data_IF_346529711493
#
_entry.id   IF_346529711493
#
_cell.length_a   1.000
_cell.length_b   1.000
_cell.length_c   1.000
_cell.angle_alpha   90.00
_cell.angle_beta   90.00
_cell.angle_gamma   90.00
#
_symmetry.space_group_name_H-M   'P 1'
#
loop_
_entity.id
_entity.type
_entity.pdbx_description
1 polymer ?
#
# COMPACT_ATOMS: atom_id res chain seq x y z
N UNK A 1 1.61 -45.64 27.96
CA UNK A 1 2.88 -45.39 27.45
C UNK A 1 2.95 -43.85 26.69
N UNK A 2 3.61 -42.76 27.22
CA UNK A 2 3.88 -41.99 27.01
C UNK A 2 4.19 -41.27 24.99
N UNK A 3 3.48 -40.45 24.48
CA UNK A 3 4.81 -39.88 23.46
C UNK A 3 3.24 -39.03 22.83
N UNK A 4 2.88 -37.70 23.14
CA UNK A 4 4.10 -36.14 23.40
C UNK A 4 4.93 -36.19 22.13
N UNK A 5 4.97 -35.17 21.15
CA UNK A 5 5.70 -34.35 20.42
C UNK A 5 5.58 -35.14 19.07
N UNK A 6 3.94 -34.39 18.94
CA UNK A 6 3.99 -33.50 17.29
C UNK A 6 4.42 -31.81 17.36
N UNK A 7 5.49 -31.64 17.86
CA UNK A 7 6.54 -30.66 17.31
C UNK A 7 5.80 -29.40 16.87
N UNK A 8 5.50 -28.50 17.84
CA UNK A 8 5.31 -27.13 18.01
C UNK A 8 6.39 -26.77 16.92
N UNK A 9 6.43 -26.51 15.65
CA UNK A 9 7.49 -26.07 14.72
C UNK A 9 6.79 -24.74 14.12
N UNK A 10 5.91 -23.93 14.57
CA UNK A 10 5.14 -22.51 14.15
C UNK A 10 5.30 -21.50 15.44
N UNK A 11 5.91 -21.31 16.07
CA UNK A 11 6.51 -20.33 16.81
C UNK A 11 7.47 -19.71 16.65
N UNK A 12 8.24 -19.64 15.64
CA UNK A 12 9.47 -18.83 15.05
C UNK A 12 9.55 -17.64 14.05
N UNK A 13 8.14 -17.08 14.39
CA UNK A 13 8.00 -15.73 13.41
C UNK A 13 7.30 -14.59 14.44
N UNK A 14 8.13 -14.29 15.62
CA UNK A 14 7.61 -13.19 16.75
C UNK A 14 6.78 -11.89 16.25
N UNK A 15 5.46 -12.49 15.13
CA UNK A 15 4.28 -11.78 14.88
C UNK A 15 2.93 -12.85 15.07
N UNK A 16 2.15 -13.23 15.98
CA UNK A 16 1.34 -13.84 15.97
C UNK A 16 0.31 -13.38 15.52
N UNK A 17 0.33 -12.96 14.32
CA UNK A 17 -0.77 -12.16 13.37
C UNK A 17 -1.72 -14.14 13.52
N UNK A 18 -2.21 -13.87 14.37
CA UNK A 18 -3.50 -14.76 13.90
C UNK A 18 -4.64 -15.04 12.76
N UNK A 19 -4.46 -15.51 12.16
CA UNK A 19 -6.04 -15.66 11.10
C UNK A 19 -7.17 -15.64 11.07
N UNK A 20 -7.58 -15.32 12.68
CA UNK A 20 -8.71 -15.48 13.28
C UNK A 20 -9.98 -14.56 12.33
N UNK A 21 -10.74 -13.87 12.83
CA UNK A 21 -11.56 -12.61 12.40
C UNK A 21 -11.37 -11.58 13.05
N UNK A 22 -10.93 -11.58 14.14
CA UNK A 22 -10.41 -10.49 14.99
C UNK A 22 -9.04 -10.37 14.66
N UNK A 23 -8.16 -11.32 14.04
CA UNK A 23 -7.08 -11.58 14.09
C UNK A 23 -6.28 -10.25 13.48
N UNK A 24 -4.49 -10.19 13.60
CA UNK A 24 -4.58 -8.39 12.81
C UNK A 24 -4.37 -8.94 11.43
N UNK A 25 -4.32 -9.54 10.79
CA UNK A 25 -4.46 -9.75 9.55
C UNK A 25 -5.82 -9.06 8.94
N UNK A 26 -6.72 -9.62 9.46
CA UNK A 26 -8.22 -9.59 9.38
C UNK A 26 -8.44 -8.06 9.38
N UNK A 27 -7.71 -7.40 10.92
CA UNK A 27 -7.93 -6.17 10.68
C UNK A 27 -7.04 -5.03 10.14
N UNK A 28 -6.21 -5.58 9.90
CA UNK A 28 -5.27 -4.87 8.62
C UNK A 28 -6.53 -4.84 7.09
N UNK A 29 -6.62 -6.27 6.96
CA UNK A 29 -7.19 -6.01 5.93
C UNK A 29 -8.90 -5.37 5.38
N UNK A 30 -9.62 -4.86 6.63
CA UNK A 30 -10.74 -3.82 7.09
C UNK A 30 -9.88 -2.77 6.87
N UNK A 31 -8.99 -2.56 7.68
CA UNK A 31 -8.59 -0.65 7.38
C UNK A 31 -8.35 -0.91 6.05
N UNK A 32 -7.42 -1.67 4.77
CA UNK A 32 -7.07 -1.35 4.03
C UNK A 32 -8.51 -1.37 2.77
N UNK A 33 -9.48 -1.98 3.09
CA UNK A 33 -10.49 -1.45 2.19
C UNK A 33 -11.38 -0.33 2.54
N UNK A 34 -11.16 0.32 4.26
CA UNK A 34 -11.71 1.72 4.79
C UNK A 34 -10.95 2.41 3.62
N UNK A 35 -9.41 2.35 3.80
CA UNK A 35 -8.78 3.83 2.79
C UNK A 35 -8.65 3.00 1.59
N UNK A 36 -8.90 2.56 0.68
CA UNK A 36 -8.42 2.61 -0.54
C UNK A 36 -9.15 3.60 -1.29
N UNK A 37 -8.19 3.83 -2.14
CA UNK A 37 -9.18 5.36 -2.40
C UNK A 37 -10.10 4.75 -3.94
N UNK A 38 -11.65 4.76 -3.30
CA UNK A 38 -12.34 4.72 -4.77
C UNK A 38 -12.37 5.60 -6.35
N UNK A 39 -12.35 4.59 -7.18
CA UNK A 39 -11.92 5.20 -8.68
C UNK A 39 -12.63 6.94 -8.71
N UNK A 40 -14.02 6.99 -8.03
CA UNK A 40 -14.83 8.28 -8.27
C UNK A 40 -14.21 9.28 -6.98
N UNK A 41 -13.24 9.09 -5.95
CA UNK A 41 -12.84 9.72 -5.17
C UNK A 41 -11.17 10.23 -5.78
N UNK A 42 -10.79 9.38 -7.19
CA UNK A 42 -9.44 9.49 -7.78
C UNK A 42 -8.79 10.70 -7.80
N UNK A 43 -9.94 11.81 -8.73
CA UNK A 43 -9.30 13.03 -8.75
C UNK A 43 -9.25 13.76 -8.07
N UNK A 44 -10.43 14.03 -6.65
CA UNK A 44 -9.98 14.35 -5.24
C UNK A 44 -8.56 14.00 -4.43
N UNK A 45 -8.42 12.53 -4.41
CA UNK A 45 -7.31 12.30 -3.82
C UNK A 45 -6.04 11.31 -3.97
N UNK A 46 -5.91 11.52 -5.23
CA UNK A 46 -4.57 11.33 -6.25
C UNK A 46 -3.02 11.90 -6.21
N UNK A 47 -3.46 12.98 -5.30
CA UNK A 47 -2.00 14.02 -5.22
C UNK A 47 -2.41 14.36 -3.83
N UNK A 48 -3.64 13.77 -2.78
CA UNK A 48 -3.42 14.29 -1.35
C UNK A 48 -2.35 12.60 -0.93
N UNK A 49 -1.06 13.65 -0.54
CA UNK A 49 -0.17 12.57 -0.17
C UNK A 49 -0.53 11.74 1.32
N UNK A 50 -1.16 12.34 2.19
CA UNK A 50 -1.48 11.64 3.32
C UNK A 50 -2.91 10.39 2.75
N UNK A 51 -3.49 10.42 2.26
CA UNK A 51 -4.62 9.59 1.83
C UNK A 51 -3.92 8.46 1.66
N UNK A 52 -2.79 9.06 0.07
CA UNK A 52 -1.80 8.05 -0.97
C UNK A 52 -1.07 7.18 0.30
N UNK A 53 -0.47 7.77 1.34
CA UNK A 53 0.43 7.32 2.18
C UNK A 53 -0.23 6.11 3.14
N UNK A 54 -1.67 6.44 3.05
CA UNK A 54 -1.87 5.75 4.19
C UNK A 54 -2.66 4.26 3.40
N UNK A 55 -3.39 4.39 2.60
CA UNK A 55 -3.86 3.71 1.73
C UNK A 55 -2.66 2.51 1.14
N UNK A 56 -1.44 3.03 0.95
CA UNK A 56 -0.11 2.55 0.20
C UNK A 56 0.39 1.13 1.64
N UNK A 57 0.65 1.70 3.08
CA UNK A 57 0.81 1.88 4.56
C UNK A 57 -0.07 0.46 4.87
N UNK A 58 -1.38 0.84 4.77
CA UNK A 58 -2.41 -0.08 5.17
C UNK A 58 -2.60 -1.48 4.20
N UNK A 59 -2.36 -1.48 3.08
CA UNK A 59 -2.13 -2.32 2.15
C UNK A 59 -0.84 -3.26 2.12
N UNK A 60 0.50 -2.33 2.62
CA UNK A 60 1.69 -3.22 2.99
C UNK A 60 1.14 -4.02 4.67
N UNK A 61 0.73 -3.73 5.21
CA UNK A 61 0.61 -4.31 6.24
C UNK A 61 -0.08 -5.70 6.13
N UNK A 62 -1.37 -5.92 5.29
CA UNK A 62 -1.90 -7.07 4.54
C UNK A 62 -1.00 -7.80 4.55
N UNK A 63 -0.08 -7.40 3.44
CA UNK A 63 1.16 -8.26 2.85
C UNK A 63 1.66 -8.83 3.93
N UNK A 64 2.57 -7.60 5.10
CA UNK A 64 3.05 -8.27 5.98
C UNK A 64 2.88 -9.09 6.84
N UNK A 65 1.40 -9.20 7.47
CA UNK A 65 1.39 -10.18 8.53
C UNK A 65 0.68 -11.17 7.70
N UNK A 66 0.47 -11.29 6.09
CA UNK A 66 0.58 -12.58 5.68
C UNK A 66 1.53 -13.35 5.19
N UNK A 67 2.81 -12.65 5.64
CA UNK A 67 4.22 -13.19 5.30
C UNK A 67 4.64 -13.21 4.25
N UNK A 68 4.10 -12.14 3.74
CA UNK A 68 4.90 -11.57 1.95
C UNK A 68 5.69 -10.15 2.04
N UNK A 69 6.61 -10.10 2.73
CA UNK A 69 7.47 -9.18 2.94
C UNK A 69 8.30 -8.35 1.80
N UNK A 70 8.16 -9.65 0.29
CA UNK A 70 8.63 -8.83 -0.35
C UNK A 70 7.91 -8.12 -1.41
N UNK A 71 6.09 -8.36 -1.33
CA UNK A 71 5.13 -7.39 -1.54
C UNK A 71 4.79 -6.08 -0.41
N UNK A 72 5.34 -6.28 0.45
CA UNK A 72 5.02 -5.36 1.56
C UNK A 72 5.96 -3.97 1.58
N UNK A 73 7.49 -4.31 1.27
CA UNK A 73 8.59 -3.48 0.85
C UNK A 73 8.08 -2.09 -0.41
N UNK A 74 7.47 -2.65 -1.17
CA UNK A 74 6.95 -1.62 -2.52
C UNK A 74 6.55 -0.70 -2.17
N UNK A 75 5.31 -1.47 -1.52
CA UNK A 75 4.24 -0.24 -0.91
C UNK A 75 4.70 0.62 0.51
N UNK A 76 5.44 0.14 1.27
CA UNK A 76 5.95 0.86 2.52
C UNK A 76 6.78 2.16 1.93
N UNK A 77 6.94 1.82 0.46
CA UNK A 77 8.27 2.46 -0.21
C UNK A 77 7.76 4.17 -0.48
N UNK A 78 6.47 3.57 -1.15
CA UNK A 78 5.44 4.19 -1.90
C UNK A 78 5.07 5.07 -0.66
N UNK A 79 4.68 4.63 0.28
CA UNK A 79 3.97 5.50 1.38
C UNK A 79 4.98 6.40 1.93
N UNK A 80 6.39 6.47 2.39
CA UNK A 80 7.16 7.23 2.59
C UNK A 80 7.56 8.22 1.23
N UNK A 81 7.08 7.60 0.12
CA UNK A 81 7.52 8.27 -1.03
C UNK A 81 6.29 9.95 -0.76
N UNK A 82 5.29 9.59 -0.92
CA UNK A 82 4.11 10.17 -0.32
C UNK A 82 4.60 11.14 0.75
N UNK A 83 4.85 10.89 1.67
CA UNK A 83 4.98 11.25 3.23
C UNK A 83 6.63 12.59 3.04
N UNK A 84 7.17 12.00 2.32
CA UNK A 84 8.84 12.53 1.90
C UNK A 84 8.79 13.69 0.52
N UNK A 85 7.76 13.56 0.16
CA UNK A 85 7.06 14.00 -1.14
C UNK A 85 8.19 14.16 -2.42
N UNK A 86 8.79 12.68 -2.98
CA UNK A 86 9.58 12.44 -3.02
C UNK A 86 8.98 11.87 -4.58
N UNK A 87 7.33 11.19 -4.29
CA UNK A 87 6.89 10.58 -5.04
C UNK A 87 5.63 12.01 -5.32
N UNK A 88 5.12 11.82 -7.29
CA UNK A 88 4.06 12.49 -7.44
C UNK A 88 3.11 12.14 -7.77
N UNK A 89 1.98 12.73 -7.80
CA UNK A 89 1.04 12.01 -8.69
C UNK A 89 1.33 11.81 -9.99
N UNK A 90 0.75 10.54 -10.40
CA UNK A 90 1.35 10.35 -12.28
C UNK A 90 0.50 11.37 -12.70
N UNK A 91 0.28 11.96 -14.27
CA UNK A 91 -0.30 13.07 -14.20
C UNK A 91 -2.10 12.07 -15.03
N UNK A 92 -2.98 12.87 -15.37
CA UNK A 92 -4.46 12.35 -15.76
C UNK A 92 -4.31 11.60 -17.23
N UNK A 93 -4.98 10.15 -16.98
CA UNK A 93 -4.07 10.25 -18.52
C UNK A 93 -5.17 10.80 -20.08
N UNK A 94 -6.25 11.59 -19.06
CA UNK A 94 -7.14 12.61 -20.12
C UNK A 94 -6.70 13.52 -20.67
N UNK A 95 -5.03 14.23 -20.22
CA UNK A 95 -4.48 14.80 -20.76
C UNK A 95 -3.21 14.15 -21.28
N UNK A 96 -3.23 13.67 -22.42
CA UNK A 96 -1.74 13.50 -22.77
C UNK A 96 -0.61 14.78 -22.93
N UNK A 97 0.63 14.54 -23.00
CA UNK A 97 1.61 15.58 -22.94
C UNK A 97 1.29 16.79 -23.78
N UNK A 98 0.65 18.13 -23.45
CA UNK A 98 0.22 19.00 -23.87
C UNK A 98 2.13 19.57 -24.72
N UNK A 99 1.82 19.10 -25.88
CA UNK A 99 2.48 19.82 -27.36
C UNK A 99 3.07 21.14 -26.85
N UNK A 100 4.77 21.07 -26.14
CA UNK A 100 5.82 21.75 -26.14
C UNK A 100 6.24 21.98 -27.24
N UNK A 101 5.77 21.71 -28.64
CA UNK A 101 6.24 22.51 -29.79
C UNK A 101 6.48 23.53 -30.04
N UNK A 102 7.06 24.35 -30.30
CA UNK A 102 7.42 25.94 -29.88
C UNK A 102 6.80 26.39 -31.33
N UNK A 103 6.18 27.53 -31.14
CA UNK A 103 6.04 28.42 -32.20
C UNK A 103 6.82 29.58 -32.14
N UNK A 104 7.76 29.50 -32.85
CA UNK A 104 8.65 30.86 -33.05
C UNK A 104 7.68 32.20 -33.42
N UNK A 105 7.40 33.61 -32.93
CA UNK A 105 7.51 34.59 -33.02
C UNK A 105 8.23 34.85 -34.02
N UNK A 106 8.17 34.12 -35.56
CA UNK A 106 8.54 35.10 -36.70
C UNK A 106 7.99 36.83 -37.00
N UNK A 107 9.32 37.25 -37.06
CA UNK A 107 9.39 39.10 -37.48
C UNK A 107 8.61 39.74 -38.67
#
# INVERSE_FOLDING_TARGET
>A
MTNLAQSDTARDTGIAADAGPLGAEAIARTLAEQLAIAPQDWHRLKSNRRARAAEQAAAALVYLLGDRPEEAIPRLQQAIGWLDRSISAPPCPTHGPASDAGERSQS
#
